data_IF_329494028013
#
_entry.id   IF_329494028013
#
_cell.length_a   1.000
_cell.length_b   1.000
_cell.length_c   1.000
_cell.angle_alpha   90.00
_cell.angle_beta   90.00
_cell.angle_gamma   90.00
#
_symmetry.space_group_name_H-M   'P 1'
#
loop_
_entity.id
_entity.type
_entity.pdbx_description
1 polymer ?
#
# COMPACT_ATOMS: atom_id res chain seq x y z
N UNK A 1 -16.66 7.64 31.34
CA UNK A 1 -18.06 6.88 29.90
C UNK A 1 -18.28 7.54 28.66
N UNK A 2 -16.75 8.20 28.18
CA UNK A 2 -16.90 8.80 26.98
C UNK A 2 -16.09 8.70 25.68
N UNK A 3 -14.69 7.84 26.20
CA UNK A 3 -13.81 7.55 25.21
C UNK A 3 -14.09 6.06 24.58
N UNK A 4 -14.59 5.12 25.45
CA UNK A 4 -15.20 3.75 24.77
C UNK A 4 -16.31 4.08 23.64
N UNK A 5 -16.91 5.05 23.45
CA UNK A 5 -18.27 5.71 22.62
C UNK A 5 -17.62 6.41 21.28
N UNK A 6 -16.21 7.11 21.68
CA UNK A 6 -15.63 8.21 20.76
C UNK A 6 -14.96 6.70 20.10
N UNK A 7 -14.16 5.55 20.63
CA UNK A 7 -13.54 4.93 19.76
C UNK A 7 -14.23 4.25 19.12
N UNK A 8 -15.46 3.72 19.46
CA UNK A 8 -16.44 2.83 18.60
C UNK A 8 -16.69 3.59 17.33
N UNK A 9 -17.17 4.78 17.89
CA UNK A 9 -17.78 6.07 16.59
C UNK A 9 -16.14 5.74 15.63
N UNK A 10 -15.16 6.57 15.95
CA UNK A 10 -13.77 6.32 14.92
C UNK A 10 -14.14 5.23 14.10
N UNK A 11 -14.04 3.50 14.66
CA UNK A 11 -14.21 2.62 13.87
C UNK A 11 -15.36 2.16 12.97
N UNK A 12 -16.47 2.82 13.59
CA UNK A 12 -17.95 2.73 13.06
C UNK A 12 -18.14 3.84 11.94
N UNK A 13 -17.61 4.88 11.69
CA UNK A 13 -17.22 5.59 11.38
C UNK A 13 -17.45 5.38 9.79
N UNK A 14 -15.59 4.59 10.07
CA UNK A 14 -14.85 4.60 8.52
C UNK A 14 -15.78 3.40 7.87
N UNK A 15 -16.28 2.19 9.09
CA UNK A 15 -17.49 1.12 7.85
C UNK A 15 -18.50 2.21 7.61
N UNK A 16 -19.31 3.04 7.98
CA UNK A 16 -20.54 3.60 7.11
C UNK A 16 -20.37 4.42 6.52
N UNK A 17 -19.21 5.55 6.50
CA UNK A 17 -19.11 6.11 5.06
C UNK A 17 -17.87 5.83 4.36
N UNK A 18 -18.06 5.37 3.14
CA UNK A 18 -17.50 4.46 1.77
C UNK A 18 -16.44 5.68 1.68
N UNK A 19 -15.49 6.33 2.43
CA UNK A 19 -14.11 7.21 2.31
C UNK A 19 -12.98 6.31 1.63
N UNK A 20 -12.95 6.36 0.21
CA UNK A 20 -11.76 5.96 -0.33
C UNK A 20 -10.65 6.62 -0.03
N UNK A 21 -9.58 5.75 0.62
CA UNK A 21 -8.34 6.40 1.33
C UNK A 21 -7.42 5.94 0.12
N UNK A 22 -6.35 6.25 -0.45
CA UNK A 22 -5.24 6.03 -1.63
C UNK A 22 -4.23 6.24 -0.82
N UNK A 23 -3.21 5.39 -1.19
CA UNK A 23 -2.01 5.73 -0.99
C UNK A 23 -1.38 5.91 -2.48
N UNK A 24 -0.37 7.22 -2.36
CA UNK A 24 0.25 7.44 -3.95
C UNK A 24 1.38 7.04 -3.98
N UNK A 25 2.22 6.55 -4.89
CA UNK A 25 3.40 6.42 -5.36
C UNK A 25 3.85 6.36 -6.67
N UNK A 26 5.02 6.47 -6.96
CA UNK A 26 6.00 6.85 -8.41
C UNK A 26 6.71 5.48 -8.36
N UNK A 27 6.61 4.74 -9.60
CA UNK A 27 7.35 3.47 -9.89
C UNK A 27 7.45 3.87 -11.13
N UNK A 28 9.09 3.28 -11.46
CA UNK A 28 9.85 3.22 -12.45
C UNK A 28 9.94 4.61 -13.70
N UNK A 29 10.20 4.32 -14.75
CA UNK A 29 10.22 5.73 -15.82
C UNK A 29 9.42 5.04 -17.17
N UNK A 30 8.28 5.58 -17.28
CA UNK A 30 7.19 5.61 -18.51
C UNK A 30 8.68 5.21 -19.70
N UNK A 31 9.03 4.39 -20.46
CA UNK A 31 9.81 4.47 -21.73
C UNK A 31 9.36 5.32 -22.92
N UNK A 32 8.00 5.09 -23.05
CA UNK A 32 7.71 5.95 -24.30
C UNK A 32 7.09 7.45 -24.09
N UNK A 33 6.67 7.67 -22.68
CA UNK A 33 6.86 8.84 -22.67
C UNK A 33 7.63 9.77 -21.60
N UNK A 34 8.75 8.97 -21.15
CA UNK A 34 9.96 9.97 -20.46
C UNK A 34 9.69 10.26 -18.78
N UNK A 35 7.92 10.14 -18.60
CA UNK A 35 7.66 10.47 -17.39
C UNK A 35 7.19 9.25 -16.06
N UNK A 36 7.43 9.96 -14.99
CA UNK A 36 7.37 9.03 -13.85
C UNK A 36 5.81 8.80 -13.52
N UNK A 37 5.31 7.71 -13.62
CA UNK A 37 3.11 7.89 -13.47
C UNK A 37 3.46 7.70 -11.98
N UNK A 38 2.42 8.52 -11.68
CA UNK A 38 1.69 8.01 -10.22
C UNK A 38 0.81 7.13 -9.95
N UNK A 39 0.85 5.62 -9.22
CA UNK A 39 -0.13 5.13 -8.70
C UNK A 39 -0.20 5.48 -7.47
N UNK A 40 -1.66 4.57 -7.37
CA UNK A 40 -2.34 4.62 -5.94
C UNK A 40 -2.44 3.22 -5.79
N UNK A 41 -2.95 2.83 -4.46
CA UNK A 41 -3.09 1.87 -4.04
C UNK A 41 -4.33 1.94 -3.01
N UNK A 42 -5.54 0.97 -2.69
CA UNK A 42 -5.76 1.64 -1.53
C UNK A 42 -5.27 1.26 -0.16
N UNK A 43 -5.68 2.61 0.92
CA UNK A 43 -4.90 2.32 2.22
C UNK A 43 -5.36 0.93 2.75
N UNK A 44 -6.88 0.10 2.98
CA UNK A 44 -6.97 -1.03 3.51
C UNK A 44 -5.93 -2.42 2.87
N UNK A 45 -5.26 -1.93 1.84
CA UNK A 45 -4.48 -3.20 1.49
C UNK A 45 -3.11 -3.34 1.92
N UNK A 46 -2.79 -2.14 2.46
CA UNK A 46 -1.64 -2.07 2.59
C UNK A 46 -1.15 -2.31 4.72
N UNK A 47 -0.17 -3.13 4.53
CA UNK A 47 0.17 -3.34 5.94
C UNK A 47 1.01 -2.37 6.26
N UNK A 48 2.47 -2.22 5.76
CA UNK A 48 3.54 -1.53 6.24
C UNK A 48 3.82 -0.90 4.94
N UNK A 49 4.51 0.28 5.59
CA UNK A 49 5.52 1.65 4.52
C UNK A 49 6.81 0.92 5.42
N UNK A 50 7.97 0.33 4.42
CA UNK A 50 9.33 0.44 4.96
C UNK A 50 10.23 1.16 4.06
N UNK A 51 11.49 0.79 4.14
CA UNK A 51 12.60 0.62 3.12
C UNK A 51 12.88 -0.73 2.88
N UNK A 52 13.21 -0.94 1.33
CA UNK A 52 13.13 -2.25 0.96
C UNK A 52 14.31 -2.93 1.62
N UNK A 53 14.71 -4.02 2.63
CA UNK A 53 16.03 -4.56 3.20
C UNK A 53 16.22 -5.37 2.10
N UNK A 54 16.98 -6.31 2.09
CA UNK A 54 18.12 -7.06 1.33
C UNK A 54 16.72 -8.37 1.02
N UNK A 55 16.96 -8.29 0.09
CA UNK A 55 16.00 -9.53 -0.50
C UNK A 55 16.41 -10.96 -1.16
N UNK A 56 16.17 -12.14 -0.79
CA UNK A 56 16.62 -13.44 -1.22
C UNK A 56 16.12 -14.05 -1.87
N UNK A 57 16.54 -14.22 -3.73
CA UNK A 57 16.13 -15.05 -4.33
C UNK A 57 16.36 -16.85 -4.42
N UNK A 58 15.14 -17.34 -4.22
CA UNK A 58 15.65 -18.53 -4.97
C UNK A 58 15.48 -19.06 -5.83
N UNK A 59 16.07 -20.47 -6.38
CA UNK A 59 15.86 -21.38 -7.82
C UNK A 59 15.04 -21.06 -8.57
N UNK A 60 14.58 -20.75 -9.64
CA UNK A 60 13.53 -20.83 -10.83
C UNK A 60 12.63 -20.03 -10.52
N UNK A 61 12.52 -18.84 -9.48
CA UNK A 61 11.90 -17.98 -9.59
C UNK A 61 11.31 -17.37 -11.27
N UNK A 62 10.13 -17.03 -11.02
CA UNK A 62 9.34 -16.30 -12.13
C UNK A 62 10.18 -15.18 -12.20
N UNK A 63 10.11 -14.63 -13.39
CA UNK A 63 10.97 -12.93 -13.61
C UNK A 63 10.24 -11.54 -12.73
N UNK A 64 8.62 -12.09 -12.73
CA UNK A 64 7.95 -11.11 -11.95
C UNK A 64 7.81 -11.36 -10.49
N UNK A 65 8.92 -12.12 -10.05
CA UNK A 65 9.06 -12.02 -8.27
C UNK A 65 10.59 -11.98 -7.86
N UNK A 66 11.12 -10.51 -7.17
CA UNK A 66 12.52 -10.44 -7.23
C UNK A 66 13.10 -11.59 -5.37
N UNK A 67 11.89 -11.99 -5.10
CA UNK A 67 12.68 -12.74 -3.81
C UNK A 67 11.98 -12.27 -2.84
N UNK A 68 12.41 -13.11 -1.37
CA UNK A 68 11.45 -13.13 0.05
C UNK A 68 12.35 -12.35 0.87
N UNK A 69 11.99 -11.87 1.76
CA UNK A 69 12.51 -10.99 3.12
C UNK A 69 12.37 -11.63 4.17
#
# INVERSE_FOLDING_TARGET
>A
MSDLLKNIDARTRLAGTNKLEILLFTLGMDQRTGRRETFGINVFKVREVMRTPGITAAPDMPSSVEGMV
#
